data_IF_762106001503
#
_entry.id   IF_762106001503
#
_cell.length_a   1.000
_cell.length_b   1.000
_cell.length_c   1.000
_cell.angle_alpha   90.00
_cell.angle_beta   90.00
_cell.angle_gamma   90.00
#
_symmetry.space_group_name_H-M   'P 1'
#
loop_
_entity.id
_entity.type
_entity.pdbx_description
1 polymer ?
#
# COMPACT_ATOMS: atom_id res chain seq x y z
N UNK A 1 2.81 22.40 -22.05
CA UNK A 1 2.20 21.63 -20.69
C UNK A 1 2.67 20.54 -20.41
N UNK A 2 3.18 20.09 -19.07
CA UNK A 2 3.46 18.24 -18.86
C UNK A 2 2.03 18.12 -19.20
N UNK A 3 2.31 16.71 -19.17
CA UNK A 3 1.34 15.76 -19.31
C UNK A 3 0.57 15.47 -17.99
N UNK A 4 -0.91 15.62 -17.62
CA UNK A 4 -1.07 15.58 -16.43
C UNK A 4 -1.48 13.75 -16.26
N UNK A 5 -1.66 13.17 -15.08
CA UNK A 5 -1.63 11.81 -15.42
C UNK A 5 -2.56 11.47 -14.00
N UNK A 6 -4.09 10.14 -15.09
CA UNK A 6 -5.00 9.97 -14.16
C UNK A 6 -4.72 8.64 -13.79
N UNK A 7 -5.66 8.42 -12.56
CA UNK A 7 -6.18 7.20 -11.80
C UNK A 7 -7.06 7.07 -12.43
N UNK A 8 -7.61 5.85 -13.66
CA UNK A 8 -8.85 5.53 -14.28
C UNK A 8 -9.10 4.12 -14.05
N UNK A 9 -7.92 3.40 -13.00
CA UNK A 9 -8.89 2.29 -12.10
C UNK A 9 -8.14 1.98 -11.36
N UNK A 10 -8.60 0.87 -10.02
CA UNK A 10 -8.63 1.06 -9.02
C UNK A 10 -8.54 -0.77 -8.53
N UNK A 11 -7.54 -1.32 -8.47
CA UNK A 11 -8.12 -3.00 -7.98
C UNK A 11 -7.16 -3.28 -6.62
N UNK A 12 -7.86 -3.99 -5.43
CA UNK A 12 -7.52 -4.33 -3.83
C UNK A 12 -7.57 -5.86 -3.36
N UNK A 13 -6.71 -6.11 -3.08
CA UNK A 13 -6.57 -7.25 -2.27
C UNK A 13 -6.48 -7.02 -0.65
N UNK A 14 -7.24 -6.89 0.18
CA UNK A 14 -6.88 -6.77 1.62
C UNK A 14 -7.22 -7.89 2.71
N UNK A 15 -7.22 -6.76 3.87
CA UNK A 15 -7.74 -8.19 5.20
C UNK A 15 -9.16 -8.49 5.03
N UNK A 16 -9.73 -7.31 4.55
CA UNK A 16 -11.19 -7.64 4.24
C UNK A 16 -11.73 -8.31 3.05
N UNK A 17 -11.06 -8.61 2.17
CA UNK A 17 -11.39 -9.53 1.04
C UNK A 17 -10.40 -8.76 0.00
N UNK A 18 -11.14 -9.40 -1.27
CA UNK A 18 -10.98 -9.19 -2.69
C UNK A 18 -11.84 -8.15 -3.23
N UNK A 19 -11.32 -6.94 -3.86
CA UNK A 19 -12.30 -5.64 -4.53
C UNK A 19 -12.38 -4.45 -4.07
N UNK A 20 -12.16 -3.61 -4.45
CA UNK A 20 -12.25 -2.10 -4.78
C UNK A 20 -13.71 -1.44 -3.61
N UNK A 21 -14.63 -2.06 -3.84
CA UNK A 21 -15.80 -2.07 -3.15
C UNK A 21 -15.58 -2.58 -1.42
N UNK A 22 -15.84 -3.50 -1.63
CA UNK A 22 -15.16 -4.20 -0.54
C UNK A 22 -14.19 -3.44 0.71
N UNK A 23 -13.13 -3.09 -0.08
CA UNK A 23 -11.89 -1.83 0.73
C UNK A 23 -12.74 -1.07 1.59
N UNK A 24 -13.21 -0.44 0.51
CA UNK A 24 -13.63 1.10 0.71
C UNK A 24 -15.02 1.10 1.83
N UNK A 25 -15.99 -0.24 1.60
CA UNK A 25 -17.10 -0.45 2.41
C UNK A 25 -16.24 -0.29 3.80
N UNK A 26 -15.18 -1.16 3.78
CA UNK A 26 -14.84 -1.67 5.39
C UNK A 26 -14.20 -0.14 6.02
N UNK A 27 -13.39 -0.05 5.11
CA UNK A 27 -12.41 1.14 6.00
C UNK A 27 -13.41 2.66 6.24
N UNK A 28 -14.39 2.83 5.40
CA UNK A 28 -15.33 4.13 5.58
C UNK A 28 -15.85 3.66 6.65
N UNK A 29 -16.32 2.67 7.06
CA UNK A 29 -17.55 1.64 8.35
C UNK A 29 -16.38 1.86 9.47
N UNK A 30 -15.05 2.12 9.30
CA UNK A 30 -14.37 1.86 10.59
C UNK A 30 -13.85 0.77 10.89
N UNK A 31 -14.15 -0.20 9.93
CA UNK A 31 -14.13 -2.03 10.37
C UNK A 31 -12.49 -2.14 10.84
N UNK A 32 -12.36 -2.99 11.67
CA UNK A 32 -10.87 -3.37 12.12
C UNK A 32 -10.62 -5.11 11.02
N UNK A 33 -9.69 -5.09 10.17
CA UNK A 33 -9.10 -5.81 9.99
C UNK A 33 -8.24 -6.81 10.79
N UNK A 34 -7.72 -6.75 11.84
CA UNK A 34 -6.66 -7.17 12.21
C UNK A 34 -7.39 -8.33 13.32
N UNK A 35 -6.71 -9.59 13.58
CA UNK A 35 -6.84 -10.59 13.48
C UNK A 35 -5.94 -11.58 14.46
N UNK A 36 -6.42 -12.57 15.34
CA UNK A 36 -5.19 -13.11 16.09
C UNK A 36 -4.78 -14.08 15.09
N UNK A 37 -3.84 -14.19 15.38
CA UNK A 37 -2.48 -15.24 13.82
C UNK A 37 -3.05 -16.30 13.83
N UNK A 38 -3.78 -17.46 13.11
CA UNK A 38 -3.82 -18.64 13.15
C UNK A 38 -4.03 -19.54 11.98
N UNK A 39 -2.79 -18.88 11.36
CA UNK A 39 -2.23 -19.74 9.66
C UNK A 39 -0.93 -20.45 10.13
N UNK A 40 -0.51 -20.38 11.43
CA UNK A 40 0.59 -21.10 12.13
C UNK A 40 0.74 -20.40 13.21
N UNK A 41 1.48 -21.66 14.23
CA UNK A 41 1.32 -21.59 15.84
C UNK A 41 2.44 -20.34 16.01
N UNK A 42 1.32 -19.31 16.83
CA UNK A 42 2.36 -18.26 17.06
C UNK A 42 2.55 -18.10 18.80
N UNK A 43 2.13 -19.31 19.20
CA UNK A 43 2.49 -19.26 21.04
C UNK A 43 3.72 -18.65 21.45
N UNK A 44 4.77 -18.71 20.83
CA UNK A 44 6.24 -18.22 21.51
C UNK A 44 6.41 -16.97 20.72
N UNK A 45 5.42 -16.22 19.92
CA UNK A 45 5.38 -15.03 19.79
C UNK A 45 5.59 -13.90 20.53
N UNK A 46 6.02 -12.78 20.61
CA UNK A 46 5.80 -11.56 21.38
C UNK A 46 4.29 -10.93 21.05
N UNK A 47 4.35 -10.78 19.50
CA UNK A 47 3.37 -10.29 19.05
C UNK A 47 2.31 -11.42 18.23
N UNK A 48 1.04 -11.90 18.28
CA UNK A 48 0.26 -12.45 18.19
C UNK A 48 -0.70 -12.27 16.99
N UNK A 49 -0.84 -11.13 16.72
CA UNK A 49 -1.78 -10.54 15.75
C UNK A 49 -1.20 -10.02 14.42
N UNK A 50 -2.17 -10.09 13.53
CA UNK A 50 -1.63 -9.60 12.19
C UNK A 50 -2.73 -9.36 11.40
N UNK A 51 -2.73 -8.24 10.60
CA UNK A 51 -4.41 -8.14 9.33
C UNK A 51 -3.77 -8.40 8.32
N UNK A 52 -3.28 -9.94 8.15
CA UNK A 52 -3.25 -10.99 7.14
C UNK A 52 -4.18 -11.57 6.10
N UNK A 53 -4.24 -10.88 4.89
CA UNK A 53 -4.98 -11.54 3.77
C UNK A 53 -5.57 -13.32 3.74
N UNK A 54 -6.74 -13.89 4.28
CA UNK A 54 -7.10 -14.89 4.73
C UNK A 54 -7.47 -15.95 3.45
N UNK A 55 -6.00 -16.83 3.18
CA UNK A 55 -5.75 -17.80 1.79
C UNK A 55 -7.09 -18.17 1.23
N UNK A 56 -8.28 -18.59 1.90
CA UNK A 56 -9.56 -19.14 1.55
C UNK A 56 -10.35 -18.13 0.73
N UNK A 57 -9.98 -16.77 1.25
CA UNK A 57 -10.20 -15.84 0.38
C UNK A 57 -10.01 -15.28 -1.12
N UNK A 58 -8.56 -15.29 -1.20
CA UNK A 58 -7.78 -15.39 -2.58
C UNK A 58 -8.22 -16.98 -3.21
N UNK A 59 -8.35 -17.59 -2.28
CA UNK A 59 -8.91 -19.39 -3.38
C UNK A 59 -10.15 -18.76 -3.70
N UNK A 60 -11.01 -18.54 -3.00
CA UNK A 60 -12.40 -18.45 -3.46
C UNK A 60 -12.85 -17.37 -5.26
N UNK A 61 -11.96 -15.86 -4.77
CA UNK A 61 -11.80 -15.20 -5.72
C UNK A 61 -10.57 -15.79 -6.77
N UNK A 62 -9.91 -16.70 -7.10
CA UNK A 62 -9.60 -16.85 -7.92
C UNK A 62 -10.20 -18.04 -8.86
N UNK A 63 -11.20 -18.95 -7.87
CA UNK A 63 -11.85 -19.97 -8.39
C UNK A 63 -12.90 -19.52 -9.67
N UNK A 64 -13.41 -17.61 -9.11
CA UNK A 64 -14.64 -17.20 -9.68
C UNK A 64 -13.88 -16.60 -10.89
N UNK A 65 -12.69 -16.08 -11.15
CA UNK A 65 -11.82 -15.73 -12.17
C UNK A 65 -11.04 -16.74 -13.22
N UNK A 66 -11.20 -18.37 -12.89
CA UNK A 66 -11.17 -19.18 -13.87
C UNK A 66 -12.54 -19.61 -14.58
N UNK A 67 -13.86 -19.16 -13.62
CA UNK A 67 -14.79 -19.76 -14.07
C UNK A 67 -15.64 -18.92 -15.02
N UNK A 68 -15.45 -17.49 -15.41
CA UNK A 68 -15.78 -16.80 -16.17
C UNK A 68 -15.30 -16.78 -17.24
N UNK A 69 -16.61 -16.95 -18.21
CA UNK A 69 -16.91 -17.36 -19.88
C UNK A 69 -15.66 -15.98 -20.33
N UNK A 70 -14.57 -16.00 -20.84
CA UNK A 70 -14.17 -14.31 -21.24
C UNK A 70 -12.67 -14.25 -20.31
N UNK A 71 -12.47 -13.95 -19.44
CA UNK A 71 -11.58 -13.70 -18.57
C UNK A 71 -9.79 -14.41 -18.76
N UNK A 72 -9.60 -15.67 -19.23
CA UNK A 72 -8.63 -16.28 -19.64
C UNK A 72 -7.82 -15.12 -20.43
N UNK A 73 -6.26 -14.22 -20.46
CA UNK A 73 -6.06 -14.50 -21.39
C UNK A 73 -5.01 -15.57 -21.53
N UNK A 74 -4.81 -16.21 -22.89
CA UNK A 74 -4.58 -17.07 -23.25
C UNK A 74 -3.23 -17.45 -22.46
N UNK A 75 -2.81 -17.78 -21.54
CA UNK A 75 -1.60 -17.96 -20.60
C UNK A 75 -0.70 -19.38 -21.45
N UNK A 76 -1.21 -19.80 -22.35
CA UNK A 76 -0.87 -21.04 -22.64
C UNK A 76 -0.04 -22.35 -21.86
N UNK A 77 -0.82 -22.05 -20.78
CA UNK A 77 -0.31 -22.90 -19.55
C UNK A 77 1.01 -22.85 -18.91
N UNK A 78 1.09 -21.53 -18.87
CA UNK A 78 2.57 -21.16 -18.16
C UNK A 78 2.37 -20.20 -17.03
N UNK A 79 0.83 -19.58 -16.72
CA UNK A 79 0.43 -18.96 -15.46
C UNK A 79 0.37 -20.31 -14.65
N UNK A 80 0.68 -21.04 -13.92
CA UNK A 80 -0.15 -21.92 -12.81
C UNK A 80 0.18 -21.00 -11.33
N UNK A 81 -1.22 -20.63 -10.99
CA UNK A 81 -1.31 -20.06 -9.73
C UNK A 81 -0.74 -21.10 -8.74
N UNK A 82 -0.89 -22.35 -9.03
CA UNK A 82 -0.39 -23.55 -7.37
C UNK A 82 1.30 -22.62 -7.07
N UNK A 83 2.33 -22.59 -8.03
CA UNK A 83 3.20 -21.80 -8.05
C UNK A 83 3.96 -20.38 -7.86
N UNK A 84 2.84 -19.60 -7.25
CA UNK A 84 2.72 -18.24 -6.69
C UNK A 84 2.96 -18.21 -5.70
N UNK A 85 3.63 -17.06 -5.44
CA UNK A 85 4.09 -16.52 -3.94
C UNK A 85 2.46 -15.88 -3.28
N UNK A 86 2.60 -15.97 -2.20
CA UNK A 86 1.24 -15.19 -1.69
C UNK A 86 0.82 -14.10 -2.14
N UNK A 87 1.89 -12.95 -1.99
CA UNK A 87 2.21 -11.94 -2.83
C UNK A 87 1.87 -11.62 -3.96
N UNK A 88 2.02 -12.47 -5.08
CA UNK A 88 1.79 -12.34 -6.84
C UNK A 88 0.37 -12.63 -6.63
N UNK A 89 0.23 -13.61 -5.90
CA UNK A 89 -1.24 -14.11 -5.94
C UNK A 89 -2.52 -13.04 -6.14
N UNK A 90 -2.15 -12.16 -4.58
CA UNK A 90 -2.61 -11.07 -4.05
C UNK A 90 -2.65 -10.09 -5.40
N UNK A 91 -1.31 -9.63 -5.63
CA UNK A 91 -1.17 -8.70 -6.92
C UNK A 91 -1.53 -8.79 -8.14
N UNK A 92 -1.95 -10.38 -8.59
CA UNK A 92 -2.57 -10.16 -10.27
C UNK A 92 -4.05 -10.24 -9.90
N UNK A 93 -4.80 -10.39 -8.81
CA UNK A 93 -6.03 -10.11 -8.36
C UNK A 93 -6.67 -8.54 -8.36
N UNK A 94 -5.93 -7.62 -7.81
CA UNK A 94 -5.70 -6.76 -8.19
C UNK A 94 -5.53 -5.90 -9.04
N UNK A 95 -4.28 -6.23 -10.13
CA UNK A 95 -4.06 -5.81 -11.36
C UNK A 95 -5.28 -6.43 -12.05
N UNK A 96 -5.68 -7.47 -12.19
CA UNK A 96 -7.50 -8.10 -12.71
C UNK A 96 -8.15 -6.97 -12.74
N UNK A 97 -8.40 -7.05 -11.10
CA UNK A 97 -9.64 -5.71 -10.63
C UNK A 97 -9.12 -4.35 -11.55
N UNK A 98 -7.91 -3.72 -11.34
CA UNK A 98 -7.82 -2.14 -11.82
C UNK A 98 -7.48 -1.99 -13.43
N UNK A 99 -7.04 -3.37 -14.18
CA UNK A 99 -7.46 -2.87 -15.57
C UNK A 99 -8.85 -3.11 -16.00
N UNK A 100 -9.39 -3.88 -15.86
CA UNK A 100 -11.18 -3.86 -16.00
C UNK A 100 -11.53 -2.89 -15.59
N UNK A 101 -11.18 -2.25 -14.06
CA UNK A 101 -12.18 -1.14 -13.93
C UNK A 101 -11.67 0.39 -14.43
N UNK A 102 -10.63 0.31 -14.93
CA UNK A 102 -10.13 0.79 -16.25
C UNK A 102 -10.74 1.25 -17.23
N UNK A 103 -11.15 -0.09 -17.93
CA UNK A 103 -11.71 -0.28 -19.12
C UNK A 103 -10.87 -0.34 -19.99
N UNK A 104 -10.18 -1.59 -19.69
CA UNK A 104 -8.94 -2.41 -20.36
C UNK A 104 -8.93 -3.42 -20.63
N UNK A 105 -8.31 -4.11 -21.77
CA UNK A 105 -8.32 -5.93 -21.89
C UNK A 105 -7.19 -6.13 -22.05
N UNK A 106 -7.06 -7.12 -21.31
CA UNK A 106 -5.56 -8.03 -21.28
C UNK A 106 -5.31 -8.17 -22.71
N UNK A 107 -3.78 -8.35 -22.67
CA UNK A 107 -2.91 -8.27 -24.08
C UNK A 107 -2.60 -6.70 -24.76
N UNK A 108 -2.70 -6.22 -24.35
CA UNK A 108 -2.12 -4.59 -24.15
C UNK A 108 -0.61 -4.68 -24.14
N UNK A 109 -0.26 -4.72 -25.70
CA UNK A 109 1.09 -4.78 -25.72
C UNK A 109 1.95 -3.62 -25.29
N UNK A 110 1.60 -2.36 -25.37
CA UNK A 110 2.54 -1.29 -24.18
C UNK A 110 1.94 -0.75 -23.28
N UNK A 111 1.25 -1.47 -22.80
CA UNK A 111 1.13 -1.20 -21.25
C UNK A 111 2.22 -1.77 -20.30
N UNK A 112 2.48 -1.30 -19.52
CA UNK A 112 3.67 -1.61 -18.35
C UNK A 112 3.17 -1.86 -17.27
N UNK A 113 4.34 -2.11 -16.33
CA UNK A 113 3.77 -2.39 -15.09
C UNK A 113 4.97 -1.95 -13.70
N UNK A 114 4.73 -0.75 -13.51
CA UNK A 114 5.66 -0.71 -12.07
C UNK A 114 5.23 -0.83 -10.85
N UNK A 115 5.61 -1.69 -9.80
CA UNK A 115 5.09 -1.67 -8.45
C UNK A 115 6.10 -1.93 -7.50
N UNK A 116 5.38 -1.81 -6.04
CA UNK A 116 6.42 -2.01 -5.03
C UNK A 116 5.94 -3.28 -4.34
N UNK A 117 7.38 -3.46 -4.29
CA UNK A 117 7.21 -4.61 -2.47
C UNK A 117 7.99 -4.75 -1.75
N UNK A 118 8.32 -4.76 -0.75
CA UNK A 118 9.47 -4.37 0.42
C UNK A 118 9.80 -6.41 0.76
N UNK A 119 9.28 -7.11 0.63
CA UNK A 119 9.77 -8.38 0.52
C UNK A 119 9.40 -9.68 -0.49
N UNK A 120 8.57 -8.97 -1.42
CA UNK A 120 8.53 -10.08 -2.40
C UNK A 120 7.76 -11.56 -1.75
N UNK A 121 8.37 -12.72 -2.25
CA UNK A 121 8.01 -14.06 -2.18
C UNK A 121 8.65 -14.97 -1.18
N UNK A 122 8.84 -13.75 0.47
CA UNK A 122 9.50 -14.13 1.78
C UNK A 122 8.69 -15.22 1.60
N UNK A 123 7.50 -15.51 2.14
CA UNK A 123 6.83 -16.94 2.46
C UNK A 123 7.28 -18.13 1.66
N UNK A 124 7.55 -18.19 0.42
CA UNK A 124 8.04 -19.60 -0.26
C UNK A 124 9.58 -19.47 -0.03
N UNK A 125 10.20 -18.25 0.58
CA UNK A 125 11.94 -18.45 0.86
C UNK A 125 11.89 -18.60 1.84
N UNK A 126 10.70 -18.55 3.05
CA UNK A 126 10.81 -19.45 4.25
C UNK A 126 10.86 -20.63 4.61
N UNK A 127 9.49 -21.34 3.52
CA UNK A 127 9.18 -22.74 3.53
C UNK A 127 10.17 -23.46 2.96
N UNK A 128 10.68 -22.76 1.68
CA UNK A 128 11.82 -23.68 0.55
C UNK A 128 13.86 -23.81 1.32
N UNK A 129 13.97 -22.65 2.11
CA UNK A 129 15.41 -22.59 3.38
C UNK A 129 14.64 -23.68 4.24
N UNK A 130 13.96 -24.00 4.76
CA UNK A 130 13.40 -24.58 6.21
C UNK A 130 13.76 -25.89 5.34
N UNK A 131 13.26 -26.65 4.47
CA UNK A 131 13.38 -27.42 3.67
C UNK A 131 14.45 -27.78 3.44
N UNK A 132 15.13 -27.26 3.09
CA UNK A 132 17.13 -27.21 2.64
C UNK A 132 17.58 -27.49 3.84
N UNK A 133 17.32 -26.43 5.17
CA UNK A 133 18.00 -26.80 6.20
C UNK A 133 17.77 -27.72 6.72
N UNK A 134 16.78 -28.55 7.20
CA UNK A 134 16.32 -29.95 7.43
C UNK A 134 17.23 -31.22 6.67
N UNK A 135 17.65 -30.81 5.42
CA UNK A 135 18.42 -31.88 4.94
C UNK A 135 16.96 -32.64 3.65
N UNK A 136 16.06 -32.12 3.67
CA UNK A 136 15.08 -32.65 2.70
C UNK A 136 15.06 -31.94 1.47
N UNK A 137 15.95 -32.01 0.44
CA UNK A 137 16.68 -31.73 -0.64
C UNK A 137 15.65 -32.02 -1.63
N UNK A 138 15.11 -32.88 -1.77
CA UNK A 138 14.03 -33.29 -2.57
C UNK A 138 12.52 -32.56 -2.64
N UNK A 139 12.59 -32.06 -1.39
CA UNK A 139 11.29 -31.20 -1.25
C UNK A 139 11.25 -29.19 -1.66
N UNK A 140 12.44 -29.18 -2.09
CA UNK A 140 13.05 -28.20 -2.58
C UNK A 140 12.70 -27.73 -4.03
N UNK A 141 11.65 -26.64 -4.26
CA UNK A 141 11.25 -26.72 -5.52
C UNK A 141 11.99 -26.18 -6.68
N UNK A 142 12.41 -26.31 -7.64
CA UNK A 142 13.26 -25.66 -8.76
C UNK A 142 12.90 -24.12 -9.35
N UNK A 143 11.74 -23.95 -8.60
CA UNK A 143 11.24 -22.57 -8.49
C UNK A 143 11.02 -21.35 -7.70
N UNK A 144 12.23 -21.90 -6.23
CA UNK A 144 12.03 -21.84 -4.95
C UNK A 144 12.31 -20.66 -5.45
N UNK A 145 13.64 -20.38 -6.30
CA UNK A 145 14.78 -18.62 -6.46
C UNK A 145 13.53 -18.27 -6.87
N UNK A 146 13.34 -18.35 -8.30
CA UNK A 146 12.46 -17.06 -9.14
C UNK A 146 11.22 -17.10 -8.75
N UNK A 147 10.32 -17.54 -7.77
CA UNK A 147 8.91 -17.15 -7.27
C UNK A 147 9.41 -16.56 -5.86
N UNK A 148 10.60 -16.40 -5.05
CA UNK A 148 10.63 -16.03 -4.08
C UNK A 148 11.59 -14.24 -4.26
N UNK A 149 12.15 -14.17 -5.28
CA UNK A 149 13.13 -13.01 -5.71
C UNK A 149 11.98 -11.95 -5.64
N UNK A 150 12.15 -10.29 -5.33
CA UNK A 150 11.11 -9.28 -5.22
C UNK A 150 10.64 -9.17 -6.90
N UNK A 151 11.56 -9.07 -7.71
CA UNK A 151 11.43 -8.88 -9.11
C UNK A 151 9.66 -9.79 -9.31
N UNK A 152 9.63 -10.36 -8.74
CA UNK A 152 8.46 -11.74 -9.29
C UNK A 152 7.41 -10.88 -9.55
N UNK A 153 7.17 -10.36 -8.44
CA UNK A 153 5.53 -9.43 -8.36
C UNK A 153 5.46 -8.58 -9.95
N UNK A 154 6.18 -7.64 -10.24
CA UNK A 154 5.90 -7.49 -12.08
C UNK A 154 5.86 -8.33 -12.88
N UNK A 155 6.97 -9.54 -12.88
CA UNK A 155 6.59 -10.64 -13.99
C UNK A 155 5.66 -11.09 -14.23
N UNK A 156 5.09 -11.59 -12.41
CA UNK A 156 3.75 -12.35 -12.13
C UNK A 156 2.58 -11.40 -13.03
N UNK A 157 2.75 -10.32 -12.73
CA UNK A 157 1.24 -9.37 -13.38
C UNK A 157 1.56 -9.06 -14.56
N UNK A 158 2.61 -9.34 -15.56
CA UNK A 158 2.96 -9.57 -16.75
C UNK A 158 2.29 -10.16 -17.68
N UNK A 159 2.85 -11.47 -17.42
CA UNK A 159 2.43 -12.87 -17.50
C UNK A 159 0.57 -13.42 -17.79
N UNK A 160 0.05 -13.27 -16.13
CA UNK A 160 -1.22 -12.67 -16.04
C UNK A 160 -1.95 -12.03 -16.88
N UNK A 161 -1.46 -10.71 -17.10
CA UNK A 161 -2.35 -10.17 -18.00
C UNK A 161 -1.83 -10.05 -19.49
N UNK A 162 -0.96 -9.94 -20.07
CA UNK A 162 -0.01 -10.60 -21.21
C UNK A 162 0.53 -9.37 -22.13
N UNK A 163 0.66 -7.86 -21.07
CA UNK A 163 1.66 -6.83 -20.74
C UNK A 163 2.80 -6.65 -21.07
N UNK A 164 3.57 -6.29 -22.12
CA UNK A 164 4.71 -6.68 -23.32
C UNK A 164 5.61 -5.46 -23.03
N UNK A 165 5.28 -3.92 -22.07
CA UNK A 165 5.78 -2.89 -22.09
C UNK A 165 6.77 -2.87 -20.37
N UNK A 166 7.31 -2.04 -20.20
CA UNK A 166 8.08 -2.09 -19.18
C UNK A 166 8.11 -3.01 -17.80
N UNK A 167 8.69 -3.63 -17.06
CA UNK A 167 8.60 -4.53 -15.69
C UNK A 167 9.19 -4.28 -14.46
N UNK A 168 8.80 -3.43 -13.98
CA UNK A 168 9.95 -3.27 -12.76
C UNK A 168 9.23 -3.13 -11.67
N UNK A 169 10.08 -3.50 -10.16
CA UNK A 169 9.75 -3.79 -8.66
C UNK A 169 10.71 -2.44 -8.28
N UNK A 170 9.71 -1.71 -7.60
CA UNK A 170 10.95 -0.72 -6.56
C UNK A 170 10.48 -1.70 -5.24
N UNK A 171 11.95 -1.95 -4.53
CA UNK A 171 12.30 -1.70 -3.05
C UNK A 171 13.10 -1.02 -2.45
N UNK A 172 12.09 -0.08 -1.83
CA UNK A 172 12.46 1.06 -0.95
C UNK A 172 11.50 0.55 0.81
N UNK A 173 11.53 -0.30 1.37
CA UNK A 173 10.88 -0.63 1.94
C UNK A 173 9.72 0.27 2.57
N UNK A 174 8.87 0.62 3.51
CA UNK A 174 7.59 1.17 3.64
C UNK A 174 7.41 2.10 2.72
N UNK A 175 7.94 2.65 1.58
CA UNK A 175 7.66 3.54 0.90
C UNK A 175 7.86 3.19 -0.44
N UNK A 176 8.16 1.73 -1.01
CA UNK A 176 8.31 1.07 -2.35
C UNK A 176 6.91 1.56 -3.20
N UNK A 177 6.12 1.71 -3.04
CA UNK A 177 4.80 1.55 -3.51
C UNK A 177 4.11 2.66 -3.88
N UNK A 178 4.93 3.95 -2.98
CA UNK A 178 4.48 5.23 -3.47
C UNK A 178 5.99 5.91 -4.26
N UNK A 179 6.88 5.28 -4.02
CA UNK A 179 8.03 5.72 -4.89
C UNK A 179 7.49 4.78 -6.92
N UNK A 180 7.08 3.85 -6.52
CA UNK A 180 6.67 2.98 -7.74
C UNK A 180 5.81 3.65 -8.53
N UNK A 181 4.65 4.56 -7.27
CA UNK A 181 3.26 5.19 -8.60
C UNK A 181 4.15 6.56 -8.90
N UNK A 182 5.18 7.01 -8.02
CA UNK A 182 5.17 8.52 -8.20
C UNK A 182 6.98 8.36 -9.54
N UNK A 183 7.28 7.13 -10.05
CA UNK A 183 8.04 6.91 -10.82
C UNK A 183 7.19 6.47 -11.96
N UNK A 184 5.87 5.71 -12.05
CA UNK A 184 5.11 5.78 -12.89
C UNK A 184 4.56 6.74 -13.75
N UNK A 185 4.49 7.64 -12.77
CA UNK A 185 3.57 9.16 -13.20
C UNK A 185 4.65 10.34 -14.12
N UNK A 186 6.00 9.62 -13.60
CA UNK A 186 7.12 10.55 -13.90
C UNK A 186 7.38 10.22 -15.64
N UNK A 187 7.19 8.68 -15.54
CA UNK A 187 7.29 7.78 -17.09
C UNK A 187 6.33 8.54 -17.94
N UNK A 188 5.31 8.31 -17.89
CA UNK A 188 3.99 9.46 -18.31
C UNK A 188 3.81 10.46 -19.01
N UNK A 189 4.66 11.35 -17.62
CA UNK A 189 4.87 12.63 -18.09
C UNK A 189 5.82 12.99 -19.32
N UNK A 190 7.09 11.63 -19.30
CA UNK A 190 7.62 11.92 -20.19
C UNK A 190 7.30 11.59 -21.35
N UNK A 191 6.57 10.71 -21.69
CA UNK A 191 6.10 9.76 -22.71
C UNK A 191 6.77 8.92 -22.87
N UNK A 192 7.40 8.70 -22.06
CA UNK A 192 7.81 6.71 -21.97
C UNK A 192 6.63 6.38 -21.98
N UNK A 193 5.21 5.83 -21.52
CA UNK A 193 4.29 5.30 -21.23
C UNK A 193 2.90 5.75 -21.78
N UNK A 194 2.13 5.69 -22.00
CA UNK A 194 0.49 6.21 -22.11
C UNK A 194 -0.25 5.39 -21.46
N UNK A 195 0.01 4.38 -20.73
CA UNK A 195 -0.53 3.29 -19.75
C UNK A 195 0.49 2.52 -18.89
N UNK A 196 0.40 3.03 -17.41
CA UNK A 196 0.95 1.83 -16.46
C UNK A 196 -0.42 1.34 -15.32
N UNK A 197 0.62 0.02 -15.19
CA UNK A 197 0.09 -0.88 -13.76
C UNK A 197 0.56 -0.20 -12.70
N UNK A 198 0.50 0.20 -12.23
CA UNK A 198 1.14 0.79 -10.73
C UNK A 198 0.69 0.42 -9.47
N UNK A 199 0.97 0.78 -8.53
CA UNK A 199 0.88 0.33 -6.36
C UNK A 199 2.02 -0.67 -6.23
N UNK A 200 1.13 -1.26 -5.43
CA UNK A 200 2.05 -2.49 -4.59
C UNK A 200 1.41 -3.68 -3.90
N UNK A 201 2.16 -4.63 -3.68
CA UNK A 201 1.98 -5.65 -2.68
C UNK A 201 2.89 -6.18 -1.65
N UNK A 202 2.38 -6.65 -1.01
CA UNK A 202 3.33 -7.62 0.38
C UNK A 202 2.29 -8.83 0.69
N UNK A 203 2.44 -9.47 1.14
CA UNK A 203 2.35 -10.72 2.24
C UNK A 203 3.66 -11.69 2.90
N UNK A 204 3.71 -10.57 3.74
CA UNK A 204 4.98 -10.46 4.85
C UNK A 204 4.21 -11.40 6.06
N UNK A 205 3.14 -11.24 6.56
CA UNK A 205 2.77 -12.11 7.77
C UNK A 205 2.63 -13.70 8.08
N UNK A 206 4.39 -13.76 8.01
CA UNK A 206 5.14 -15.27 8.02
C UNK A 206 5.93 -15.28 9.18
N UNK A 207 6.01 -16.75 9.70
CA UNK A 207 6.44 -16.80 11.45
C UNK A 207 7.76 -15.96 11.38
N UNK A 208 8.81 -16.06 10.39
CA UNK A 208 10.44 -15.00 10.43
C UNK A 208 10.04 -14.12 10.29
N UNK A 209 9.44 -13.58 9.50
CA UNK A 209 8.80 -11.86 9.54
C UNK A 209 8.73 -11.55 10.97
N UNK A 210 7.49 -11.88 11.48
CA UNK A 210 6.64 -11.16 12.80
C UNK A 210 7.73 -11.60 13.81
N UNK A 211 8.57 -13.40 13.64
CA UNK A 211 9.25 -13.09 14.50
C UNK A 211 10.50 -11.85 15.10
N UNK A 212 10.95 -11.46 13.28
CA UNK A 212 12.30 -10.64 12.92
C UNK A 212 11.73 -9.26 13.92
N UNK A 213 10.37 -8.62 13.41
CA UNK A 213 9.79 -7.74 13.83
C UNK A 213 9.55 -7.71 15.57
N UNK A 214 9.40 -8.91 16.10
CA UNK A 214 9.19 -8.70 17.42
C UNK A 214 10.87 -8.65 18.28
N UNK A 215 12.08 -8.89 17.82
CA UNK A 215 12.77 -8.92 18.32
C UNK A 215 13.16 -7.29 17.90
N UNK A 216 12.46 -6.25 17.10
CA UNK A 216 13.44 -5.52 16.62
C UNK A 216 12.54 -4.88 18.12
N UNK A 217 11.19 -5.04 18.03
CA UNK A 217 10.23 -3.95 19.77
C UNK A 217 9.49 -3.00 19.01
N UNK A 218 9.25 -3.71 17.64
CA UNK A 218 8.49 -2.55 16.56
C UNK A 218 7.09 -2.48 16.49
N UNK A 219 6.42 -4.61 16.96
CA UNK A 219 5.70 -4.42 16.86
C UNK A 219 4.28 -4.73 18.41
N UNK A 220 3.09 -4.54 18.34
CA UNK A 220 2.20 -4.18 18.72
C UNK A 220 1.99 -5.93 19.80
N UNK A 221 1.94 -5.84 21.34
CA UNK A 221 2.46 -6.88 22.11
C UNK A 221 1.21 -6.77 23.16
N UNK A 222 0.79 -5.51 23.63
CA UNK A 222 -0.45 -5.45 24.93
C UNK A 222 -1.70 -5.94 24.16
N UNK A 223 -1.91 -5.92 22.92
CA UNK A 223 -3.30 -6.73 22.73
C UNK A 223 -3.93 -7.57 21.77
N UNK A 224 -2.59 -8.65 22.22
CA UNK A 224 -3.07 -9.91 21.78
C UNK A 224 -4.33 -10.70 21.95
N UNK A 225 -4.66 -10.34 22.99
CA UNK A 225 -6.43 -10.86 23.50
C UNK A 225 -7.30 -9.88 22.91
N UNK A 226 -7.11 -8.52 22.74
CA UNK A 226 -7.88 -7.50 21.77
C UNK A 226 -7.66 -7.29 20.74
N UNK A 227 -7.38 -8.05 19.36
CA UNK A 227 -6.94 -8.00 17.92
C UNK A 227 -7.28 -6.88 17.31
N UNK A 228 -8.45 -6.32 17.62
CA UNK A 228 -9.51 -5.45 16.52
C UNK A 228 -8.70 -4.12 17.39
N UNK A 229 -8.26 -4.08 18.30
CA UNK A 229 -7.82 -2.83 18.88
C UNK A 229 -5.90 -2.51 18.97
N UNK A 230 -5.10 -3.55 18.30
CA UNK A 230 -4.08 -3.62 18.53
C UNK A 230 -3.04 -2.39 17.17
N UNK A 231 -4.07 -2.41 16.40
CA UNK A 231 -3.23 -0.97 15.13
C UNK A 231 -3.59 0.29 16.24
N UNK A 232 -3.38 1.19 16.78
CA UNK A 232 -4.16 2.58 17.14
C UNK A 232 -3.49 3.84 17.20
N UNK A 233 -3.17 4.24 15.55
CA UNK A 233 -1.94 5.52 15.18
C UNK A 233 -2.55 6.60 16.20
N UNK A 234 -1.69 7.11 16.56
CA UNK A 234 -1.54 8.56 17.27
C UNK A 234 -2.32 8.39 18.70
N UNK A 235 -2.94 7.60 18.87
CA UNK A 235 -3.14 7.36 20.57
C UNK A 235 -2.18 6.94 21.43
N UNK A 236 -2.76 7.29 22.62
CA UNK A 236 -1.23 7.28 23.74
C UNK A 236 -0.88 5.64 24.35
N UNK A 237 -2.24 4.48 24.10
CA UNK A 237 -1.77 3.35 24.30
C UNK A 237 -1.05 2.36 23.18
N UNK A 238 -0.74 3.52 21.81
CA UNK A 238 0.11 2.26 20.98
C UNK A 238 1.48 2.19 21.72
N UNK A 239 1.65 0.95 20.77
CA UNK A 239 2.97 -0.28 21.45
C UNK A 239 4.17 -0.60 20.69
N UNK A 240 3.34 -0.58 18.75
CA UNK A 240 3.99 -0.50 17.90
C UNK A 240 2.72 -0.61 16.70
N UNK A 241 3.33 -1.33 15.66
CA UNK A 241 2.69 -1.88 14.42
C UNK A 241 2.17 -3.05 14.43
N UNK A 242 1.19 -3.02 14.00
CA UNK A 242 0.40 -4.47 13.37
C UNK A 242 0.86 -4.83 12.21
N UNK A 243 1.43 -6.41 11.85
CA UNK A 243 1.83 -6.46 10.35
C UNK A 243 0.65 -6.63 9.41
N UNK A 244 0.46 -6.25 8.13
CA UNK A 244 -0.78 -6.51 7.39
C UNK A 244 -0.53 -6.87 5.99
N UNK A 245 -1.15 -7.43 5.45
CA UNK A 245 -0.88 -8.06 3.55
C UNK A 245 -2.01 -7.32 3.01
N UNK A 246 -1.36 -7.26 1.32
CA UNK A 246 -2.59 -6.91 0.70
C UNK A 246 -1.94 -6.31 -0.65
N UNK A 247 -3.04 -6.17 -1.43
CA UNK A 247 -2.26 -5.52 -2.62
C UNK A 247 -3.14 -4.49 -2.69
N UNK A 248 -2.98 -2.90 -3.45
CA UNK A 248 -3.52 -1.54 -4.15
C UNK A 248 -3.05 -1.66 -5.34
N UNK A 249 -3.36 -2.01 -5.98
CA UNK A 249 -3.00 -1.80 -7.84
C UNK A 249 -3.85 -0.64 -8.34
N UNK A 250 -3.22 0.33 -9.28
CA UNK A 250 -4.22 1.58 -9.87
C UNK A 250 -3.48 1.65 -11.35
N UNK A 251 -4.37 1.64 -12.71
CA UNK A 251 -3.90 2.27 -13.98
C UNK A 251 -3.53 3.81 -13.67
N UNK A 252 -2.32 4.05 -14.22
CA UNK A 252 -2.30 5.38 -14.67
C UNK A 252 -2.27 5.73 -16.17
N UNK A 253 -3.22 6.76 -16.45
CA UNK A 253 -3.13 6.89 -18.03
C UNK A 253 -2.35 8.58 -17.88
N UNK A 254 -2.11 9.20 -19.13
CA UNK A 254 -2.33 10.12 -19.86
C UNK A 254 -3.79 10.76 -19.29
N UNK A 255 -4.36 11.86 -18.98
CA UNK A 255 -4.90 12.22 -18.79
C UNK A 255 -6.14 12.78 -19.97
N UNK A 256 -5.71 13.16 -20.77
CA UNK A 256 -6.26 13.83 -22.10
C UNK A 256 -6.67 12.54 -22.76
N UNK A 257 -5.88 11.47 -23.05
CA UNK A 257 -5.99 9.63 -23.50
C UNK A 257 -7.43 9.39 -22.87
N UNK A 258 -7.39 9.24 -21.44
CA UNK A 258 -8.19 8.99 -20.37
C UNK A 258 -9.88 9.32 -20.67
N UNK A 259 -9.40 10.71 -20.70
CA UNK A 259 -10.73 11.52 -20.92
C UNK A 259 -11.68 11.62 -22.80
N UNK A 260 -10.19 11.40 -23.34
CA UNK A 260 -11.19 11.07 -25.09
C UNK A 260 -11.44 9.73 -25.19
N UNK A 261 -11.25 8.94 -24.60
CA UNK A 261 -12.12 7.62 -24.61
C UNK A 261 -13.59 7.12 -22.96
N UNK A 262 -13.59 8.31 -22.48
CA UNK A 262 -14.27 8.53 -21.38
C UNK A 262 -14.52 7.65 -20.75
N UNK A 263 -13.19 7.90 -20.15
CA UNK A 263 -12.98 6.76 -19.27
C UNK A 263 -13.38 7.54 -17.77
N UNK A 264 -13.75 6.58 -16.92
CA UNK A 264 -13.77 7.16 -15.47
C UNK A 264 -12.22 7.11 -14.70
N UNK A 265 -12.38 8.71 -13.89
CA UNK A 265 -10.89 9.49 -13.29
C UNK A 265 -11.77 9.17 -11.57
N UNK A 266 -10.75 8.61 -11.05
CA UNK A 266 -10.47 8.81 -10.20
C UNK A 266 -10.18 9.96 -9.09
N UNK A 267 -8.75 10.43 -9.33
CA UNK A 267 -8.06 11.52 -9.39
C UNK A 267 -6.99 12.01 -10.22
N UNK A 268 -6.28 12.45 -10.15
CA UNK A 268 -4.86 12.89 -10.91
C UNK A 268 -3.69 12.77 -9.61
N UNK A 269 -2.51 12.53 -10.43
CA UNK A 269 -1.28 12.27 -9.40
C UNK A 269 -0.85 13.78 -10.22
N UNK A 270 -0.76 14.50 -9.37
CA UNK A 270 -0.36 15.98 -9.29
C UNK A 270 1.35 16.49 -8.88
N UNK A 271 2.09 15.71 -7.64
CA UNK A 271 3.02 15.79 -7.15
C UNK A 271 3.66 14.80 -6.23
N UNK A 272 4.75 14.46 -6.62
CA UNK A 272 5.91 13.20 -5.56
C UNK A 272 7.05 13.56 -5.58
N UNK A 273 7.67 13.26 -4.30
CA UNK A 273 9.00 13.31 -3.65
C UNK A 273 9.55 12.32 -3.03
N UNK A 274 10.52 12.00 -2.85
CA UNK A 274 11.19 11.05 -2.18
C UNK A 274 12.68 11.97 -2.03
N UNK A 275 12.94 10.89 -0.12
CA UNK A 275 13.92 11.71 0.29
C UNK A 275 14.81 10.94 1.25
N UNK A 276 15.92 11.10 1.87
CA UNK A 276 16.20 9.92 2.81
C UNK A 276 16.91 10.85 3.93
N UNK A 277 16.64 10.49 5.28
CA UNK A 277 17.30 11.17 6.48
C UNK A 277 18.58 11.01 6.68
N UNK A 278 19.11 9.73 5.57
CA UNK A 278 20.48 9.16 6.15
C UNK A 278 21.62 9.08 7.79
N UNK A 279 20.43 8.80 8.15
CA UNK A 279 20.49 9.18 9.83
C UNK A 279 20.44 7.96 10.44
N UNK A 280 19.57 6.44 10.29
CA UNK A 280 19.67 5.35 10.95
C UNK A 280 19.33 4.38 10.18
N UNK A 281 19.28 2.85 10.37
CA UNK A 281 18.43 1.84 9.29
C UNK A 281 17.30 1.35 9.82
N UNK A 282 17.18 1.90 10.85
CA UNK A 282 15.77 1.85 12.02
C UNK A 282 15.11 3.32 12.57
N UNK A 283 15.18 4.10 12.98
CA UNK A 283 14.76 4.98 13.79
C UNK A 283 15.46 6.21 12.54
N UNK A 284 14.03 6.69 12.46
CA UNK A 284 14.36 7.99 11.78
C UNK A 284 14.48 9.27 12.14
N UNK A 285 15.34 10.23 11.46
CA UNK A 285 15.79 11.53 12.76
C UNK A 285 14.58 12.05 12.84
N UNK A 286 14.81 12.12 14.60
CA UNK A 286 13.36 13.25 15.50
C UNK A 286 13.84 14.90 15.13
N UNK A 287 14.60 15.05 14.31
CA UNK A 287 14.08 16.40 13.57
C UNK A 287 13.11 16.34 12.38
N UNK A 288 13.00 14.65 11.74
CA UNK A 288 12.09 15.20 10.17
C UNK A 288 12.12 16.31 9.38
N UNK A 289 13.43 16.69 9.15
CA UNK A 289 13.72 17.36 8.31
C UNK A 289 14.04 17.23 6.67
N UNK A 290 14.00 16.05 6.65
CA UNK A 290 13.80 15.14 5.54
C UNK A 290 12.70 14.84 5.12
N UNK A 291 11.60 14.53 6.03
CA UNK A 291 10.01 14.21 5.95
C UNK A 291 9.44 15.74 5.61
N UNK A 292 10.25 16.51 6.35
CA UNK A 292 9.24 18.08 5.87
C UNK A 292 9.93 18.35 4.51
N UNK A 293 11.22 18.08 4.02
CA UNK A 293 11.55 18.75 2.56
C UNK A 293 10.54 17.59 1.53
N UNK A 294 10.86 16.16 1.97
CA UNK A 294 9.65 15.07 1.09
C UNK A 294 8.02 15.87 0.68
N UNK A 295 7.87 16.29 1.94
CA UNK A 295 6.33 17.21 1.80
C UNK A 295 6.41 18.43 0.99
N UNK A 296 7.16 18.87 1.10
CA UNK A 296 7.62 20.69 0.34
C UNK A 296 8.15 19.90 -0.74
N UNK A 297 8.19 19.70 -1.05
CA UNK A 297 9.12 19.13 -2.82
C UNK A 297 7.84 18.76 -3.42
N UNK A 298 7.02 17.72 -2.80
CA UNK A 298 5.76 16.94 -3.58
C UNK A 298 4.95 18.14 -3.78
N UNK A 299 4.24 18.99 -2.82
CA UNK A 299 3.77 19.89 -3.01
C UNK A 299 4.16 21.19 -3.98
N UNK A 300 5.51 21.55 -4.20
CA UNK A 300 5.97 22.65 -5.00
C UNK A 300 6.04 21.57 -6.61
N UNK A 301 6.14 20.20 -6.31
CA UNK A 301 6.01 19.61 -7.78
C UNK A 301 5.08 19.28 -8.40
N UNK A 302 3.75 19.59 -7.52
CA UNK A 302 1.96 19.78 -7.72
C UNK A 302 1.80 21.14 -8.16
N UNK A 303 2.04 21.84 -7.78
CA UNK A 303 2.02 23.21 -8.20
C UNK A 303 1.25 23.71 -7.05
N UNK A 304 0.84 23.50 -6.01
CA UNK A 304 -0.17 23.61 -5.03
C UNK A 304 0.48 24.09 -3.66
N UNK A 305 -0.01 25.06 -3.38
CA UNK A 305 0.49 25.42 -1.57
C UNK A 305 -0.30 25.04 -0.76
N UNK A 306 0.20 24.93 0.38
CA UNK A 306 -0.47 23.99 1.27
C UNK A 306 -1.64 24.18 1.78
N UNK A 307 -2.25 25.06 1.90
CA UNK A 307 -3.65 25.53 1.79
C UNK A 307 -4.54 24.54 1.12
N UNK A 308 -4.00 24.41 -0.37
CA UNK A 308 -5.21 23.67 -0.80
C UNK A 308 -5.02 22.23 -0.77
N UNK A 309 -4.53 21.52 0.20
CA UNK A 309 -4.50 20.04 0.32
C UNK A 309 -5.54 20.13 1.56
N UNK A 310 -6.68 19.28 1.72
CA UNK A 310 -7.77 19.32 2.81
C UNK A 310 -7.81 17.84 3.46
N UNK A 311 -7.33 16.89 3.19
CA UNK A 311 -7.04 15.86 3.33
C UNK A 311 -5.55 15.07 3.28
N UNK A 312 -5.00 14.60 4.42
CA UNK A 312 -3.31 13.74 4.39
C UNK A 312 -3.98 12.23 4.72
N UNK A 313 -3.26 11.27 4.22
CA UNK A 313 -3.36 9.64 4.32
C UNK A 313 -2.03 9.79 5.12
N UNK A 314 -1.85 9.86 6.50
CA UNK A 314 -0.57 9.63 7.48
C UNK A 314 -0.27 8.14 7.29
N UNK A 315 1.22 8.75 7.05
CA UNK A 315 1.70 6.88 7.42
C UNK A 315 1.56 6.08 8.81
N UNK A 316 1.81 6.61 9.98
CA UNK A 316 0.53 6.55 11.23
C UNK A 316 1.17 5.67 11.51
N UNK A 317 2.23 4.77 12.21
CA UNK A 317 2.14 2.90 11.99
C UNK A 317 1.48 2.98 13.16
N UNK A 318 1.41 3.79 14.29
CA UNK A 318 0.96 3.06 15.67
C UNK A 318 2.38 2.76 16.63
N UNK A 319 3.38 3.43 16.13
CA UNK A 319 4.36 3.32 16.94
C UNK A 319 4.98 4.67 17.91
N UNK A 320 5.47 4.58 18.84
CA UNK A 320 5.66 5.12 19.71
C UNK A 320 7.14 6.66 19.03
N UNK A 321 7.49 5.73 18.28
CA UNK A 321 8.85 6.65 17.99
C UNK A 321 8.04 7.78 16.36
N UNK A 322 7.41 6.87 15.37
CA UNK A 322 6.79 7.43 14.01
C UNK A 322 6.32 8.75 14.27
N UNK A 323 4.79 8.19 15.26
CA UNK A 323 3.25 8.89 14.83
C UNK A 323 3.47 10.09 15.36
N UNK A 324 4.54 10.51 16.80
CA UNK A 324 4.24 12.17 17.03
C UNK A 324 5.41 13.03 16.06
N UNK A 325 6.63 12.16 15.50
CA UNK A 325 7.40 12.98 14.72
C UNK A 325 6.81 13.20 13.45
N UNK A 326 5.76 12.38 13.11
CA UNK A 326 5.34 12.72 11.64
C UNK A 326 4.16 13.90 11.84
N UNK A 327 3.72 13.88 13.13
CA UNK A 327 2.69 14.96 13.50
C UNK A 327 3.38 16.66 13.20
N UNK A 328 4.75 16.42 13.97
CA UNK A 328 5.01 17.52 13.76
C UNK A 328 5.79 18.29 12.67
N UNK A 329 6.57 17.47 12.17
CA UNK A 329 6.29 17.74 10.37
C UNK A 329 5.60 18.36 9.84
N UNK A 330 4.35 17.46 10.06
CA UNK A 330 3.01 17.89 9.32
C UNK A 330 2.80 19.25 9.65
N UNK A 331 2.63 19.47 11.19
CA UNK A 331 2.85 21.13 11.16
C UNK A 331 3.72 22.19 10.94
N UNK A 332 4.63 21.61 10.43
CA UNK A 332 5.66 22.20 9.97
C UNK A 332 5.53 23.13 8.65
N UNK A 333 5.15 21.84 7.90
CA UNK A 333 4.54 22.09 6.58
C UNK A 333 3.52 23.29 6.09
N UNK A 334 2.51 22.76 6.71
CA UNK A 334 1.28 24.00 6.56
C UNK A 334 0.94 24.88 7.54
N UNK A 335 1.36 24.53 8.51
CA UNK A 335 1.56 25.82 9.52
C UNK A 335 0.08 26.10 9.94
N UNK A 336 -0.41 27.04 10.00
CA UNK A 336 -1.53 27.78 10.78
C UNK A 336 -2.95 26.70 9.62
N UNK A 337 -1.99 25.80 8.43
CA UNK A 337 -3.57 25.42 7.75
C UNK A 337 -3.87 24.01 8.73
N UNK A 338 -2.85 23.61 9.47
CA UNK A 338 -2.27 22.00 10.21
C UNK A 338 -3.72 21.64 11.17
N UNK A 339 -4.68 22.87 11.27
CA UNK A 339 -5.65 23.24 11.99
C UNK A 339 -6.93 23.01 11.77
N UNK A 340 -6.97 22.92 10.29
CA UNK A 340 -8.25 23.09 8.90
C UNK A 340 -7.99 21.27 8.63
N UNK A 341 -6.67 20.67 8.30
CA UNK A 341 -6.58 20.11 7.68
C UNK A 341 -6.98 19.35 8.30
N UNK A 342 -7.86 17.93 7.50
CA UNK A 342 -8.16 16.43 8.08
C UNK A 342 -7.29 15.43 8.00
N UNK A 343 -6.66 14.63 8.63
CA UNK A 343 -6.22 13.45 7.97
C UNK A 343 -6.50 11.95 9.11
N UNK A 344 -6.09 10.77 8.37
CA UNK A 344 -6.01 9.77 8.55
C UNK A 344 -5.11 8.71 8.41
N UNK A 345 -5.36 7.79 9.76
CA UNK A 345 -4.28 6.19 9.04
C UNK A 345 -5.16 5.19 9.14
N UNK A 346 -4.84 4.41 7.70
CA UNK A 346 -5.92 3.53 7.24
C UNK A 346 -5.12 2.25 7.80
N UNK A 347 -3.97 2.31 7.98
CA UNK A 347 -3.35 1.36 9.36
C UNK A 347 -4.07 0.62 10.58
N UNK A 348 -4.64 1.53 11.04
CA UNK A 348 -4.95 1.28 12.10
C UNK A 348 -6.68 0.35 11.82
N UNK A 349 -6.73 0.02 10.64
CA UNK A 349 -7.89 -1.15 9.82
C UNK A 349 -6.88 -2.34 9.37
N UNK A 350 -6.52 -2.03 8.90
CA UNK A 350 -5.53 -3.10 8.03
C UNK A 350 -4.15 -3.37 8.36
N UNK A 351 -3.60 -2.59 9.78
CA UNK A 351 -2.24 -2.83 10.15
C UNK A 351 -1.53 -2.49 8.90
N UNK A 352 -0.06 -2.88 9.23
CA UNK A 352 1.08 -2.35 7.87
C UNK A 352 1.32 -3.22 6.94
N UNK A 353 0.87 -2.79 5.92
CA UNK A 353 0.97 -3.96 4.97
C UNK A 353 2.69 -3.37 4.27
N UNK A 354 3.32 -3.09 4.83
CA UNK A 354 4.96 -3.00 4.52
C UNK A 354 5.25 -2.18 3.32
N UNK A 355 5.57 -2.73 2.06
CA UNK A 355 6.09 -2.06 0.61
C UNK A 355 4.91 -1.46 0.00
N UNK A 356 3.89 -2.27 0.35
CA UNK A 356 2.29 -1.90 0.13
C UNK A 356 1.84 -0.99 0.41
N UNK A 357 2.26 -0.40 1.86
CA UNK A 357 1.44 0.83 2.63
C UNK A 357 1.48 1.94 1.86
N UNK A 358 2.41 2.20 0.99
CA UNK A 358 2.10 3.99 0.31
C UNK A 358 0.99 3.63 -0.69
N UNK A 359 0.47 2.55 -1.75
CA UNK A 359 -0.33 2.30 -2.46
C UNK A 359 -1.92 1.96 -1.82
N UNK A 360 -1.82 1.27 -0.38
CA UNK A 360 -3.05 1.50 0.42
C UNK A 360 -3.34 3.02 0.72
N UNK A 361 -2.51 3.64 1.17
CA UNK A 361 -2.87 5.18 1.72
C UNK A 361 -3.22 5.97 0.14
N UNK A 362 -2.76 6.16 -1.19
CA UNK A 362 -2.80 6.71 -2.28
C UNK A 362 -4.39 6.16 -2.95
N UNK A 363 -4.68 4.48 -2.59
CA UNK A 363 -5.75 4.24 -3.50
C UNK A 363 -6.96 5.22 -2.36
N UNK A 364 -6.85 4.97 -0.96
CA UNK A 364 -7.65 5.24 -0.04
C UNK A 364 -8.08 7.10 -0.21
N UNK A 365 -6.88 7.89 -0.71
CA UNK A 365 -6.92 9.17 -0.93
C UNK A 365 -7.75 9.54 -1.90
N UNK A 366 -7.41 8.62 -3.22
CA UNK A 366 -8.23 8.59 -4.29
C UNK A 366 -9.55 8.23 -4.23
N UNK A 367 -10.04 7.35 -3.87
CA UNK A 367 -11.21 6.87 -3.36
C UNK A 367 -11.98 7.79 -2.36
N UNK A 368 -11.61 8.61 -1.64
CA UNK A 368 -12.02 9.99 -0.71
C UNK A 368 -12.05 11.15 -1.69
N UNK A 369 -11.18 11.76 -2.20
CA UNK A 369 -11.19 12.38 -3.65
C UNK A 369 -12.50 12.54 -4.36
N UNK A 370 -12.75 11.08 -4.76
CA UNK A 370 -13.89 11.02 -6.05
C UNK A 370 -15.38 10.45 -4.98
N UNK A 371 -15.38 10.25 -3.60
CA UNK A 371 -16.37 10.11 -3.14
C UNK A 371 -16.96 11.10 -1.73
N UNK A 372 -16.15 12.09 -1.66
CA UNK A 372 -16.24 13.24 -0.83
C UNK A 372 -16.28 12.40 0.53
N UNK A 373 -15.56 11.02 0.91
CA UNK A 373 -16.16 10.64 2.87
C UNK A 373 -14.67 10.83 3.08
N UNK A 374 -13.83 10.97 4.04
CA UNK A 374 -12.74 11.12 4.66
C UNK A 374 -12.75 9.32 5.69
N UNK A 375 -12.15 8.74 5.26
CA UNK A 375 -12.13 7.43 6.67
C UNK A 375 -11.28 7.52 7.76
N UNK A 376 -11.66 7.14 8.78
CA UNK A 376 -11.50 7.59 10.11
C UNK A 376 -9.71 6.69 10.33
N UNK A 377 -9.09 7.08 11.67
CA UNK A 377 -8.37 6.24 12.37
C UNK A 377 -8.97 6.12 13.13
N UNK A 378 -9.20 4.48 13.31
CA UNK A 378 -9.95 3.69 14.71
C UNK A 378 -9.04 3.52 15.99
N UNK A 379 -9.55 3.12 16.71
CA UNK A 379 -9.30 3.21 18.10
C UNK A 379 -8.16 4.07 18.40
N UNK A 380 -8.41 5.21 18.39
CA UNK A 380 -8.29 6.56 18.60
C UNK A 380 -8.76 7.11 20.00
N UNK A 381 -8.94 6.72 21.32
CA UNK A 381 -9.46 6.89 22.22
C UNK A 381 -9.03 7.71 23.56
N UNK A 382 -7.83 7.75 23.67
CA UNK A 382 -7.03 8.73 24.18
C UNK A 382 -5.85 9.36 23.53
N UNK A 383 -6.05 10.49 22.70
CA UNK A 383 -5.30 10.63 21.88
C UNK A 383 -3.96 11.58 22.44
N UNK A 384 -2.88 11.06 21.91
CA UNK A 384 -1.60 11.42 22.49
C UNK A 384 -1.39 13.24 22.08
N UNK A 385 -0.70 13.79 23.30
CA UNK A 385 -0.57 15.43 23.29
C UNK A 385 0.31 15.62 22.49
N UNK A 386 1.07 14.64 21.67
CA UNK A 386 2.29 15.26 21.03
C UNK A 386 1.99 14.92 19.67
N UNK A 387 0.49 14.79 19.44
CA UNK A 387 0.03 14.25 18.31
C UNK A 387 -1.50 14.99 18.28
N UNK A 388 -1.36 16.55 18.18
CA UNK A 388 -1.93 17.95 17.81
C UNK A 388 -3.03 18.21 17.00
N UNK A 389 -3.20 17.22 16.08
CA UNK A 389 -4.07 17.28 14.48
C UNK A 389 -5.41 16.62 15.29
N UNK A 390 -5.98 16.95 13.72
CA UNK A 390 -7.17 16.53 13.40
C UNK A 390 -7.39 14.89 12.51
N UNK A 391 -7.16 14.26 13.08
CA UNK A 391 -6.77 12.67 12.89
C UNK A 391 -8.52 11.48 12.53
N UNK A 392 -9.50 12.28 12.22
CA UNK A 392 -10.49 12.07 12.00
C UNK A 392 -10.85 10.54 12.78
N UNK A 393 -11.03 10.75 14.40
CA UNK A 393 -11.63 9.63 15.21
C UNK A 393 -12.23 9.05 15.27
N UNK A 394 -12.22 7.69 15.07
CA UNK A 394 -12.77 6.41 14.53
C UNK A 394 -14.30 6.61 13.75
N UNK A 395 -14.78 7.40 13.44
CA UNK A 395 -15.66 7.52 12.63
C UNK A 395 -15.91 8.45 11.15
N UNK A 396 -16.05 7.97 9.92
CA UNK A 396 -15.71 8.38 8.71
C UNK A 396 -16.30 9.97 8.67
N UNK A 397 -16.12 10.99 8.02
CA UNK A 397 -16.49 12.29 7.61
C UNK A 397 -16.71 12.71 6.24
N UNK A 398 -17.99 12.82 5.62
CA UNK A 398 -18.73 13.44 4.85
C UNK A 398 -17.80 14.66 4.64
N UNK A 399 -17.11 15.18 3.74
CA UNK A 399 -16.13 16.45 3.25
C UNK A 399 -15.69 16.28 2.29
N UNK A 400 -15.94 16.78 0.93
CA UNK A 400 -15.36 17.12 -0.27
C UNK A 400 -14.04 17.76 -0.09
N UNK A 401 -13.24 17.34 -0.48
CA UNK A 401 -11.49 18.00 -0.47
C UNK A 401 -11.38 18.24 -2.18
N UNK A 402 -10.12 19.12 -2.01
CA UNK A 402 -9.66 19.39 -4.10
C UNK A 402 -8.46 18.53 -4.21
N UNK A 403 -7.79 18.41 -3.11
CA UNK A 403 -6.63 17.35 -3.09
C UNK A 403 -6.03 16.92 -1.58
N UNK A 404 -5.68 15.95 -1.73
CA UNK A 404 -5.06 14.90 -0.68
C UNK A 404 -3.42 14.96 -0.72
N UNK A 405 -2.62 14.66 0.11
CA UNK A 405 -1.28 14.33 0.29
C UNK A 405 -1.63 13.15 1.09
N UNK A 406 -0.19 11.63 0.47
CA UNK A 406 0.13 10.67 0.66
C UNK A 406 1.11 11.02 1.20
N UNK A 407 1.43 10.43 2.72
CA UNK A 407 3.12 10.14 3.43
C UNK A 407 3.43 9.14 3.84
N UNK A 408 4.22 9.00 3.18
CA UNK A 408 4.70 7.19 3.53
C UNK A 408 6.28 6.71 4.22
N UNK A 409 6.72 6.80 5.03
CA UNK A 409 7.83 6.78 6.05
C UNK A 409 8.38 5.37 5.86
N UNK A 410 9.44 4.93 6.08
CA UNK A 410 10.54 3.84 5.87
C UNK A 410 11.49 3.29 6.83
N UNK A 411 11.94 2.54 7.02
CA UNK A 411 13.15 1.96 7.82
C UNK A 411 14.28 2.00 6.22
N UNK A 412 15.38 2.29 6.73
CA UNK A 412 16.64 2.82 5.91
C UNK A 412 16.45 4.47 5.68
N UNK A 413 15.87 5.27 6.77
CA UNK A 413 16.07 6.68 6.27
C UNK A 413 15.26 7.35 5.05
N UNK A 414 14.15 6.19 4.89
CA UNK A 414 13.20 6.91 3.69
C UNK A 414 12.14 7.29 3.99
N UNK A 415 11.99 8.81 2.98
CA UNK A 415 10.60 9.28 3.33
C UNK A 415 9.97 9.84 1.55
N UNK A 416 8.63 9.50 1.75
CA UNK A 416 7.96 9.70 0.20
C UNK A 416 6.80 10.41 0.71
N UNK A 417 6.28 11.61 -0.27
CA UNK A 417 4.85 12.73 -0.17
C UNK A 417 4.96 12.41 -1.57
N UNK A 418 3.25 12.15 -1.86
CA UNK A 418 2.27 11.99 -3.03
C UNK A 418 1.31 12.85 -3.05
N UNK A 419 0.74 13.61 -3.89
CA UNK A 419 -0.19 14.53 -4.04
C UNK A 419 -0.98 14.22 -4.99
N UNK A 420 -2.57 14.58 -4.45
CA UNK A 420 -3.39 14.05 -5.88
C UNK A 420 -4.24 15.18 -5.72
N UNK A 421 -4.95 15.26 -6.71
CA UNK A 421 -6.11 16.04 -7.01
C UNK A 421 -7.16 15.59 -7.29
N UNK A 422 -8.46 16.38 -7.24
CA UNK A 422 -9.41 16.09 -7.86
C UNK A 422 -9.92 15.69 -9.45
N UNK A 423 -10.55 15.20 -9.90
CA UNK A 423 -10.43 14.97 -11.24
C UNK A 423 -11.37 16.29 -11.86
#
# INVERSE_FOLDING_TARGET
MKARVAITGIGVVSPFGVGREVFWTHISAGASGTRAITDFDASGLACRVSAAVPDEMVAAAGALHASGNGDAAPTNGRADPRHYAKVSRLAVLAAREAFRDAGLEPGNTDAGVIVGSGAGGIDVAERQYAEYFSGAFHKVSPYAIPVSIVGIVSSEISIALGLRGMSHVLSTGCTSSTDAIGYAAALIRQGEADVLLTGGADACATPGMIFGFCRMRVTSTNYNDRPAEASRPFDRGRDGFVLGEGAWLMTLEREDRARARGAKIYATVEGYASTCDAYHRVQMDPDGAEIVRAMTLALRRAELPPEEIGYINYHGTSTVLNDPVEARCVRRVFGRHADKLAGSSTKSMIGHPQGASGAAGVVTAALALFSGVLPPTINLTDPDPECDLDFIPNEARSRPVSAALCNCLGFGSKNSALVLGRA
#
